data_IF_784378978013
#
_entry.id   IF_784378978013
#
_cell.length_a   1.000
_cell.length_b   1.000
_cell.length_c   1.000
_cell.angle_alpha   90.00
_cell.angle_beta   90.00
_cell.angle_gamma   90.00
#
_symmetry.space_group_name_H-M   'P 1'
#
loop_
_entity.id
_entity.type
_entity.pdbx_description
1 polymer ?
#
# COMPACT_ATOMS: atom_id res chain seq x y z
N UNK A 1 -8.46 -14.69 -18.68
CA UNK A 1 -8.85 -15.78 -17.32
C UNK A 1 -7.47 -15.27 -17.21
N UNK A 2 -7.27 -14.91 -15.56
CA UNK A 2 -6.01 -14.94 -15.11
C UNK A 2 -5.78 -16.24 -14.67
N UNK A 3 -4.36 -16.04 -14.87
CA UNK A 3 -3.35 -18.06 -14.71
C UNK A 3 -3.33 -18.16 -13.53
N UNK A 4 -4.00 -18.54 -12.47
CA UNK A 4 -3.70 -18.71 -11.09
C UNK A 4 -2.21 -19.46 -10.41
N UNK A 5 -1.38 -20.03 -11.91
CA UNK A 5 -0.43 -20.71 -10.86
C UNK A 5 0.47 -19.38 -11.19
N UNK A 6 0.78 -18.20 -12.58
CA UNK A 6 1.36 -17.10 -12.83
C UNK A 6 1.15 -15.90 -11.41
N UNK A 7 -0.57 -15.90 -10.87
CA UNK A 7 -0.73 -15.04 -9.85
C UNK A 7 0.38 -15.28 -8.43
N UNK A 8 -0.20 -16.71 -8.35
CA UNK A 8 0.40 -17.44 -7.00
C UNK A 8 2.35 -17.32 -7.14
N UNK A 9 3.29 -17.24 -8.19
CA UNK A 9 4.44 -17.40 -8.42
C UNK A 9 4.87 -16.21 -8.04
N UNK A 10 4.16 -14.87 -8.52
CA UNK A 10 4.05 -13.65 -8.67
C UNK A 10 3.99 -13.11 -7.34
N UNK A 11 3.11 -13.24 -6.41
CA UNK A 11 3.19 -13.36 -4.86
C UNK A 11 4.17 -13.66 -4.55
N UNK A 12 4.68 -14.63 -4.84
CA UNK A 12 5.72 -15.19 -4.14
C UNK A 12 6.94 -14.65 -4.20
N UNK A 13 7.01 -14.14 -5.78
CA UNK A 13 7.79 -13.03 -5.67
C UNK A 13 7.80 -11.94 -5.35
N UNK A 14 6.92 -11.58 -4.91
CA UNK A 14 6.36 -9.72 -4.54
C UNK A 14 7.18 -10.15 -3.07
N UNK A 15 6.55 -11.05 -2.05
CA UNK A 15 6.59 -11.35 -1.21
C UNK A 15 8.43 -11.31 -0.41
N UNK A 16 9.12 -12.32 -1.45
CA UNK A 16 10.96 -12.75 -1.26
C UNK A 16 11.37 -10.89 -2.02
N UNK A 17 10.81 -9.89 -2.64
CA UNK A 17 11.54 -8.81 -2.84
C UNK A 17 11.04 -8.11 -1.51
N UNK A 18 10.28 -7.97 -1.25
CA UNK A 18 9.72 -7.02 -0.19
C UNK A 18 10.48 -7.16 1.03
N UNK A 19 10.42 -8.86 1.22
CA UNK A 19 11.28 -8.78 2.30
C UNK A 19 12.75 -8.61 2.28
N UNK A 20 13.20 -8.49 1.30
CA UNK A 20 14.48 -8.10 1.06
C UNK A 20 14.81 -6.39 1.22
N UNK A 21 13.53 -6.22 0.87
CA UNK A 21 14.03 -4.51 0.58
C UNK A 21 13.32 -4.22 2.22
N UNK A 22 12.81 -4.64 2.95
CA UNK A 22 12.70 -4.56 4.59
C UNK A 22 14.20 -4.73 5.34
N UNK A 23 13.86 -6.04 5.22
CA UNK A 23 15.82 -6.30 5.77
C UNK A 23 16.67 -5.09 5.33
N UNK A 24 17.03 -4.54 4.13
CA UNK A 24 17.63 -3.76 4.15
C UNK A 24 17.26 -2.14 4.49
N UNK A 25 16.32 -1.61 4.59
CA UNK A 25 15.50 -0.45 5.29
C UNK A 25 15.85 -0.79 6.78
N UNK A 26 15.51 -1.91 7.69
CA UNK A 26 15.78 -2.42 8.89
C UNK A 26 17.23 -2.08 9.34
N UNK A 27 18.31 -2.95 8.35
CA UNK A 27 19.50 -2.85 8.65
C UNK A 27 20.28 -1.52 8.13
N UNK A 28 19.98 -0.60 7.28
CA UNK A 28 21.01 0.49 7.32
C UNK A 28 20.00 1.62 7.32
N UNK A 29 18.72 1.45 7.87
CA UNK A 29 18.21 2.92 8.32
C UNK A 29 17.48 3.11 9.58
N UNK A 30 16.52 1.62 10.02
CA UNK A 30 15.89 1.79 11.03
C UNK A 30 16.17 1.92 12.52
N UNK A 31 17.66 2.02 12.45
CA UNK A 31 18.76 2.45 13.69
C UNK A 31 18.45 3.40 14.31
N UNK A 32 18.53 4.60 13.08
CA UNK A 32 17.75 6.21 13.42
C UNK A 32 16.64 6.45 13.66
N UNK A 33 15.93 5.24 13.75
CA UNK A 33 14.20 5.70 13.73
C UNK A 33 14.06 5.81 14.75
N UNK A 34 13.12 5.69 15.43
CA UNK A 34 12.24 5.71 17.19
C UNK A 34 11.71 4.28 16.91
N UNK A 35 11.67 3.36 17.69
CA UNK A 35 11.00 1.75 18.15
C UNK A 35 9.75 2.11 18.03
N UNK A 36 9.30 1.77 17.58
CA UNK A 36 7.75 1.55 17.39
C UNK A 36 6.63 0.41 18.60
N UNK A 37 7.99 0.25 19.57
CA UNK A 37 7.79 -0.01 20.91
C UNK A 37 7.88 0.56 22.24
N UNK A 38 8.27 1.44 21.93
CA UNK A 38 8.66 2.52 22.66
C UNK A 38 7.68 3.98 22.44
N UNK A 39 7.76 3.92 21.53
CA UNK A 39 6.89 5.55 20.88
C UNK A 39 5.29 5.64 21.86
N UNK A 40 5.29 6.85 22.15
CA UNK A 40 4.51 7.26 23.11
C UNK A 40 3.44 7.06 22.34
N UNK A 41 2.85 7.12 21.65
CA UNK A 41 1.69 6.83 20.88
C UNK A 41 2.07 5.62 19.80
N UNK A 42 1.91 4.47 20.08
CA UNK A 42 1.92 3.10 19.70
C UNK A 42 1.61 2.99 18.15
N UNK A 43 1.72 3.28 17.23
CA UNK A 43 0.95 3.44 15.64
C UNK A 43 0.15 4.50 15.66
N UNK A 44 0.22 5.54 16.12
CA UNK A 44 0.24 6.69 15.53
C UNK A 44 0.29 7.56 14.31
N UNK A 45 0.80 7.07 13.70
CA UNK A 45 1.41 7.30 12.19
C UNK A 45 0.10 6.16 11.56
N UNK A 46 -0.46 5.26 12.07
CA UNK A 46 -1.49 4.56 11.49
C UNK A 46 -3.06 5.04 12.02
N UNK A 47 -3.26 5.69 12.29
CA UNK A 47 -4.31 5.94 13.42
C UNK A 47 -5.64 7.55 12.96
N UNK A 48 -4.63 8.54 12.73
CA UNK A 48 -4.99 9.44 11.96
C UNK A 48 -5.02 10.23 10.64
N UNK A 49 -5.49 11.24 10.47
CA UNK A 49 -5.93 12.08 8.93
C UNK A 49 -4.41 12.40 9.36
N UNK A 50 -2.78 12.11 9.82
CA UNK A 50 -1.66 12.39 9.39
C UNK A 50 -1.28 11.13 8.86
N UNK A 51 -1.88 9.54 9.05
CA UNK A 51 -1.19 8.63 7.68
C UNK A 51 -0.96 9.03 6.17
N UNK A 52 0.20 8.83 6.04
CA UNK A 52 0.15 8.97 4.31
C UNK A 52 -0.35 8.07 3.91
N UNK A 53 -0.77 8.65 2.76
CA UNK A 53 -1.66 8.36 1.60
C UNK A 53 -0.86 7.39 1.00
N UNK A 54 -1.30 5.78 1.15
CA UNK A 54 -1.16 4.48 0.81
C UNK A 54 -1.77 3.71 -0.04
N UNK A 55 -1.04 4.58 -1.85
CA UNK A 55 -1.48 3.87 -2.82
C UNK A 55 -0.78 2.47 -2.89
N UNK A 56 -1.36 1.21 -3.04
CA UNK A 56 -1.01 -0.29 -3.20
C UNK A 56 -1.76 -0.54 -4.62
N UNK A 57 -0.73 -1.29 -5.47
CA UNK A 57 -0.93 -2.03 -6.46
C UNK A 57 -2.25 -3.41 -6.74
N UNK A 58 -2.65 -4.20 -7.75
CA UNK A 58 -3.48 -4.91 -7.41
C UNK A 58 -3.01 -6.36 -6.87
N UNK A 59 -1.61 -6.79 -6.89
CA UNK A 59 -0.89 -7.74 -6.34
C UNK A 59 -0.73 -7.59 -5.13
N UNK A 60 -0.40 -6.29 -4.49
CA UNK A 60 -0.12 -6.15 -3.17
C UNK A 60 -1.68 -6.13 -2.32
N UNK A 61 -2.43 -5.79 -2.91
CA UNK A 61 -3.94 -5.95 -2.13
C UNK A 61 -4.08 -7.39 -2.34
N UNK A 62 -4.01 -7.91 -3.29
CA UNK A 62 -4.33 -9.34 -2.99
C UNK A 62 -3.19 -10.48 -1.93
N UNK A 63 -1.99 -9.97 -2.02
CA UNK A 63 -1.01 -10.74 -1.02
C UNK A 63 -1.46 -9.89 0.28
N UNK A 64 -2.15 -8.90 0.64
CA UNK A 64 -2.61 -8.32 1.39
C UNK A 64 -3.81 -9.31 2.15
N UNK A 65 -5.07 -9.67 1.29
CA UNK A 65 -5.99 -10.92 1.55
C UNK A 65 -5.61 -12.04 1.86
N UNK A 66 -4.92 -12.43 0.75
CA UNK A 66 -4.09 -13.81 1.27
C UNK A 66 -3.46 -13.59 2.75
N UNK A 67 -2.49 -12.65 3.11
CA UNK A 67 -1.90 -12.88 4.26
C UNK A 67 -2.96 -12.73 5.32
N UNK A 68 -4.08 -12.15 5.07
CA UNK A 68 -5.44 -12.20 6.46
C UNK A 68 -5.79 -13.56 6.50
N UNK A 69 -6.49 -14.05 5.64
CA UNK A 69 -7.16 -15.43 5.26
C UNK A 69 -5.78 -16.34 5.73
N UNK A 70 -4.82 -16.05 5.65
CA UNK A 70 -3.82 -17.79 6.43
C UNK A 70 -3.37 -17.27 7.64
N UNK A 71 -3.77 -15.57 8.13
CA UNK A 71 -3.17 -15.69 9.50
C UNK A 71 -4.10 -16.56 10.70
N UNK A 72 -3.74 -17.58 11.43
CA UNK A 72 -4.69 -18.76 11.87
C UNK A 72 -4.85 -18.28 13.62
N UNK A 73 -3.92 -17.05 13.76
CA UNK A 73 -4.23 -16.38 14.80
C UNK A 73 -5.32 -15.06 14.87
N UNK A 74 -5.93 -14.99 13.82
CA UNK A 74 -7.15 -13.96 12.86
C UNK A 74 -7.95 -14.28 13.31
N UNK A 75 -9.03 -14.24 14.39
CA UNK A 75 -10.29 -14.95 13.84
C UNK A 75 -11.21 -13.89 12.68
N UNK A 76 -12.35 -14.65 12.16
CA UNK A 76 -13.01 -14.89 11.03
C UNK A 76 -13.70 -13.06 11.25
N UNK A 77 -13.97 -13.06 12.68
CA UNK A 77 -14.51 -11.59 12.56
C UNK A 77 -13.59 -10.39 12.37
N UNK A 78 -12.55 -10.84 13.27
CA UNK A 78 -11.26 -9.55 12.68
C UNK A 78 -11.05 -9.29 11.47
N UNK A 79 -10.56 -10.83 10.65
CA UNK A 79 -10.49 -10.64 9.32
C UNK A 79 -11.51 -9.88 8.80
N UNK A 80 -12.73 -9.79 8.51
CA UNK A 80 -13.92 -9.33 8.51
C UNK A 80 -14.03 -7.36 8.95
N UNK A 81 -13.37 -7.12 10.11
CA UNK A 81 -13.58 -6.04 10.33
C UNK A 81 -12.34 -5.22 9.39
N UNK A 82 -11.16 -5.42 8.98
CA UNK A 82 -10.80 -4.59 8.16
C UNK A 82 -11.26 -4.41 6.74
N UNK A 83 -12.22 -5.52 6.78
CA UNK A 83 -13.09 -4.77 5.33
C UNK A 83 -14.18 -3.87 5.57
N UNK A 84 -14.35 -3.80 6.39
CA UNK A 84 -15.80 -2.87 7.38
C UNK A 84 -14.77 -1.55 6.94
N UNK A 85 -14.03 -1.53 8.07
CA UNK A 85 -13.14 -0.75 8.33
C UNK A 85 -12.76 0.12 6.58
N UNK A 86 -12.02 -1.18 5.86
CA UNK A 86 -12.27 -0.42 4.56
C UNK A 86 -12.93 0.63 3.80
N UNK A 87 -14.52 -0.50 4.01
CA UNK A 87 -15.71 0.62 3.48
C UNK A 87 -15.81 2.15 4.28
N UNK A 88 -15.46 2.09 5.71
CA UNK A 88 -15.30 3.29 6.09
C UNK A 88 -14.64 4.36 5.60
N UNK A 89 -13.81 3.78 5.65
CA UNK A 89 -12.47 4.48 5.21
C UNK A 89 -12.72 5.06 3.99
N UNK A 90 -13.42 4.17 2.80
CA UNK A 90 -13.41 4.84 1.82
C UNK A 90 -14.98 6.13 1.78
N UNK A 91 -16.19 5.84 2.35
CA UNK A 91 -17.08 6.63 2.52
C UNK A 91 -16.56 8.21 3.60
N UNK A 92 -16.27 7.97 4.33
CA UNK A 92 -15.75 8.58 5.49
C UNK A 92 -14.52 10.21 4.63
N UNK A 93 -13.79 9.36 3.72
CA UNK A 93 -12.49 10.43 3.64
C UNK A 93 -13.19 10.46 2.19
N UNK A 94 -14.07 10.10 1.03
CA UNK A 94 -14.97 10.34 0.29
C UNK A 94 -13.62 9.46 -1.23
N UNK A 95 -12.86 8.55 -0.54
CA UNK A 95 -11.87 7.89 -1.27
C UNK A 95 -12.56 7.54 -2.48
N UNK A 96 -12.31 7.75 -4.03
CA UNK A 96 -12.20 7.52 -5.62
C UNK A 96 -11.09 7.17 -6.51
N UNK A 97 -11.79 6.25 -7.58
CA UNK A 97 -10.71 5.68 -7.93
C UNK A 97 -10.43 6.61 -9.14
N UNK A 98 -11.49 7.47 -9.58
CA UNK A 98 -11.13 8.72 -10.39
C UNK A 98 -11.36 10.31 -9.48
N UNK A 99 -10.01 10.82 -10.09
CA UNK A 99 -9.78 12.15 -8.57
C UNK A 99 -8.20 11.73 -7.88
N UNK A 100 -7.54 12.96 -8.00
CA UNK A 100 -6.72 13.08 -6.91
C UNK A 100 -6.66 12.50 -5.25
N UNK A 101 -6.69 11.63 -5.21
CA UNK A 101 -6.53 10.44 -3.70
C UNK A 101 -5.21 10.88 -3.71
N UNK A 102 -3.99 11.07 -4.06
CA UNK A 102 -2.87 11.09 -3.52
C UNK A 102 -2.68 12.36 -2.04
N UNK A 103 -3.28 13.32 -2.48
CA UNK A 103 -3.33 14.52 -1.45
C UNK A 103 -3.95 13.83 -0.02
N UNK A 104 -4.89 13.04 -0.20
CA UNK A 104 -5.89 12.96 0.84
C UNK A 104 -4.68 11.76 1.93
N UNK A 105 -5.67 12.05 3.32
CA UNK A 105 -5.32 11.02 4.40
C UNK A 105 -6.09 10.25 5.17
N UNK A 106 -6.15 9.23 5.41
CA UNK A 106 -7.34 8.45 6.13
C UNK A 106 -6.72 7.45 7.33
N UNK A 107 -7.18 6.75 8.24
CA UNK A 107 -7.26 6.07 8.83
C UNK A 107 -6.90 4.74 8.51
N UNK A 108 -5.89 3.84 8.75
CA UNK A 108 -5.12 2.65 8.36
C UNK A 108 -5.97 1.27 8.51
N UNK A 109 -6.88 0.89 7.68
CA UNK A 109 -7.53 -0.11 7.72
C UNK A 109 -6.75 -1.54 8.42
N UNK A 110 -5.68 -1.41 8.39
CA UNK A 110 -5.00 -2.75 8.75
C UNK A 110 -3.95 -2.64 9.94
N UNK A 111 -4.64 -1.89 10.38
CA UNK A 111 -3.74 -1.00 11.80
C UNK A 111 -5.12 -1.85 12.95
N UNK A 112 -4.67 -2.49 14.03
CA UNK A 112 -5.44 -2.86 15.20
C UNK A 112 -4.19 -2.40 16.52
N UNK A 113 -5.65 -1.59 17.53
CA UNK A 113 -4.66 -0.97 18.74
C UNK A 113 -4.05 -1.90 19.37
N UNK A 114 -4.33 -3.30 19.45
CA UNK A 114 -3.33 -4.07 20.14
C UNK A 114 -2.83 -4.60 19.76
N UNK A 115 -2.64 -4.96 18.25
CA UNK A 115 -1.73 -5.59 17.78
C UNK A 115 -0.65 -4.94 16.91
N UNK A 116 -0.93 -3.85 16.42
CA UNK A 116 -0.36 -3.25 15.64
C UNK A 116 -0.97 -3.36 13.77
N UNK A 117 0.07 -3.30 13.40
CA UNK A 117 -0.04 -3.60 11.71
C UNK A 117 -0.53 -4.74 11.68
N UNK A 118 -1.52 -5.41 10.79
CA UNK A 118 -2.25 -6.68 10.91
C UNK A 118 -1.14 -7.66 9.75
N UNK A 119 -0.89 -6.61 8.77
CA UNK A 119 0.08 -7.69 7.70
C UNK A 119 1.98 -6.87 8.37
N UNK A 120 1.82 -6.98 8.99
CA UNK A 120 3.70 -6.52 9.04
C UNK A 120 4.81 -6.93 8.98
N UNK A 121 4.87 -8.40 8.84
CA UNK A 121 5.32 -9.01 8.74
C UNK A 121 5.52 -9.90 7.08
N UNK A 122 4.29 -10.04 6.66
CA UNK A 122 4.32 -10.68 5.57
C UNK A 122 3.58 -10.20 4.21
N UNK A 123 3.00 -8.88 4.59
CA UNK A 123 2.22 -8.29 3.16
C UNK A 123 2.25 -6.84 3.52
N UNK A 124 2.96 -5.85 4.00
CA UNK A 124 3.52 -4.47 4.32
C UNK A 124 3.30 -3.93 3.61
N UNK A 125 2.50 -3.37 3.15
CA UNK A 125 2.75 -2.53 1.40
C UNK A 125 4.13 -1.73 1.42
N UNK A 126 5.16 -1.27 0.21
CA UNK A 126 6.00 -1.10 -0.50
C UNK A 126 5.93 0.15 0.68
N UNK A 127 5.45 1.35 0.10
CA UNK A 127 5.73 2.73 0.78
C UNK A 127 5.13 2.43 2.15
N UNK A 128 4.85 1.90 2.94
CA UNK A 128 4.97 1.52 4.26
C UNK A 128 6.53 1.12 4.77
N UNK A 129 6.99 0.46 4.26
CA UNK A 129 8.53 -0.41 4.44
C UNK A 129 9.51 0.83 4.93
N UNK A 130 9.67 1.49 3.88
CA UNK A 130 10.21 2.87 4.50
C UNK A 130 9.93 4.14 4.93
N UNK A 131 8.35 3.80 5.58
CA UNK A 131 8.11 5.08 6.49
C UNK A 131 7.97 4.67 8.07
N UNK A 132 9.42 4.81 8.54
CA UNK A 132 9.92 4.42 10.06
C UNK A 132 9.41 5.93 10.77
N UNK A 133 9.80 6.10 12.07
CA UNK A 133 8.93 7.27 12.60
C UNK A 133 10.63 7.55 12.72
N UNK A 134 11.65 8.44 11.70
CA UNK A 134 12.69 9.19 12.29
C UNK A 134 12.92 10.75 12.37
N UNK A 135 13.55 11.16 13.14
CA UNK A 135 13.53 12.31 13.86
C UNK A 135 14.56 13.30 12.86
N UNK A 136 14.56 12.95 11.84
CA UNK A 136 15.37 13.56 11.19
C UNK A 136 15.49 13.55 9.31
N UNK A 137 15.38 14.42 8.64
CA UNK A 137 15.30 14.26 7.37
C UNK A 137 16.63 13.31 6.84
N UNK A 138 18.00 13.68 7.01
CA UNK A 138 18.97 12.90 6.65
C UNK A 138 19.10 11.53 7.04
N UNK A 139 18.31 10.86 8.34
CA UNK A 139 17.97 9.19 8.33
C UNK A 139 17.22 9.06 7.68
N UNK A 140 15.83 9.48 6.51
CA UNK A 140 15.50 8.89 5.79
C UNK A 140 16.29 8.33 4.85
N UNK A 141 15.45 6.15 4.44
CA UNK A 141 15.88 5.97 3.33
C UNK A 141 15.95 6.73 2.29
N UNK A 142 16.84 7.24 1.00
CA UNK A 142 16.73 7.87 0.07
C UNK A 142 15.17 7.33 -0.76
N UNK A 143 14.91 8.03 -1.79
CA UNK A 143 13.38 7.65 -2.62
C UNK A 143 13.59 6.35 -3.62
N UNK A 144 14.89 6.80 -3.86
CA UNK A 144 15.25 5.97 -4.95
C UNK A 144 15.38 4.60 -4.64
N UNK A 145 15.15 3.89 -3.56
CA UNK A 145 15.15 3.03 -2.74
C UNK A 145 12.88 2.44 -3.07
N UNK A 146 12.67 3.05 -2.76
CA UNK A 146 11.18 3.44 -2.55
C UNK A 146 11.14 2.93 -4.22
N UNK A 147 11.11 3.77 -5.17
CA UNK A 147 11.02 4.07 -6.59
C UNK A 147 11.46 2.71 -6.96
N UNK A 148 12.50 2.03 -6.79
CA UNK A 148 12.98 1.00 -7.37
C UNK A 148 12.29 -0.28 -7.21
N UNK A 149 12.11 -0.67 -5.55
CA UNK A 149 10.65 -1.42 -5.75
C UNK A 149 9.43 -1.32 -6.00
N UNK A 150 8.80 0.03 -5.69
CA UNK A 150 7.95 0.31 -7.06
C UNK A 150 7.88 -0.17 -8.04
N UNK A 151 8.96 0.17 -9.07
CA UNK A 151 8.61 -0.50 -9.79
C UNK A 151 8.97 -1.73 -10.23
N UNK A 152 9.02 -2.54 -9.82
CA UNK A 152 9.65 -4.13 -9.40
C UNK A 152 8.22 -4.68 -9.38
N UNK A 153 7.21 -4.13 -8.70
CA UNK A 153 6.11 -4.31 -8.26
C UNK A 153 5.10 -4.05 -9.67
N UNK A 154 5.05 -2.74 -10.24
CA UNK A 154 4.68 -2.56 -11.29
C UNK A 154 5.02 -3.68 -12.61
N UNK A 155 5.79 -3.78 -12.66
CA UNK A 155 6.56 -5.06 -13.68
C UNK A 155 6.05 -6.44 -13.44
N UNK A 156 5.94 -6.70 -12.03
CA UNK A 156 4.98 -8.28 -11.67
C UNK A 156 3.53 -8.03 -11.80
N UNK A 157 3.11 -6.84 -11.49
CA UNK A 157 1.65 -6.51 -11.70
C UNK A 157 1.07 -6.65 -13.13
N UNK A 158 2.27 -6.03 -13.89
CA UNK A 158 1.93 -6.24 -15.42
C UNK A 158 2.11 -7.41 -15.89
N UNK A 159 3.04 -8.56 -15.54
CA UNK A 159 3.25 -9.65 -16.20
C UNK A 159 1.94 -10.49 -15.65
N UNK A 160 1.27 -10.21 -14.61
CA UNK A 160 -0.05 -11.21 -13.98
C UNK A 160 -1.28 -10.39 -14.58
N UNK A 161 -1.30 -9.26 -14.41
CA UNK A 161 -2.92 -8.56 -14.60
C UNK A 161 -2.89 -7.69 -15.79
N UNK A 162 -1.81 -7.82 -16.98
CA UNK A 162 -1.21 -6.85 -17.96
C UNK A 162 -1.99 -5.69 -17.50
N UNK A 163 -2.70 -4.32 -18.46
CA UNK A 163 -3.54 -3.32 -18.11
C UNK A 163 -4.18 -3.39 -16.97
N UNK A 164 -4.74 -4.18 -16.34
CA UNK A 164 -6.01 -4.35 -15.44
C UNK A 164 -5.61 -4.17 -14.06
N UNK A 165 -5.28 -3.03 -14.03
CA UNK A 165 -4.18 -2.29 -12.58
C UNK A 165 -4.26 -0.92 -12.76
N UNK A 166 -4.55 -0.16 -11.36
CA UNK A 166 -4.00 0.85 -11.22
C UNK A 166 -3.30 1.14 -9.44
N UNK A 167 -2.75 1.98 -9.39
CA UNK A 167 -2.13 2.84 -8.16
C UNK A 167 -3.40 2.99 -7.48
N UNK A 168 -3.91 2.53 -6.63
CA UNK A 168 -4.93 3.05 -5.64
C UNK A 168 -4.98 3.27 -4.03
N UNK A 169 -5.48 3.79 -3.30
CA UNK A 169 -5.80 3.75 -2.02
C UNK A 169 -5.64 2.95 -1.33
N UNK A 170 -4.76 2.24 -0.56
CA UNK A 170 -5.20 0.85 0.36
C UNK A 170 -6.94 0.08 0.44
N UNK A 171 -7.64 1.47 1.20
CA UNK A 171 -8.72 0.98 1.72
C UNK A 171 -10.14 0.86 0.21
N UNK A 172 -9.61 1.77 -0.61
CA UNK A 172 -10.83 1.14 -2.35
C UNK A 172 -9.70 -0.07 -2.61
N UNK A 173 -8.55 -0.20 -2.75
CA UNK A 173 -8.11 -1.55 -3.12
C UNK A 173 -8.42 -3.26 -2.22
N UNK A 174 -8.37 -2.96 -0.88
CA UNK A 174 -9.10 -3.83 -0.03
C UNK A 174 -11.25 -3.81 -0.07
N UNK A 175 -12.02 -2.84 -0.81
CA UNK A 175 -13.23 -3.25 -1.60
C UNK A 175 -13.54 -3.84 -2.65
N UNK A 176 -12.52 -3.57 -3.02
CA UNK A 176 -12.33 -4.08 -4.65
C UNK A 176 -12.00 -5.91 -4.16
N UNK A 177 -10.90 -5.92 -3.56
CA UNK A 177 -10.17 -8.03 -3.31
C UNK A 177 -11.36 -8.26 -2.23
N UNK A 178 -12.32 -7.81 -1.73
CA UNK A 178 -13.14 -8.44 -0.48
C UNK A 178 -13.97 -9.75 -1.22
N UNK A 179 -13.37 -10.85 -0.20
CA UNK A 179 -13.68 -12.07 -0.30
C UNK A 179 -15.15 -12.43 -1.17
N UNK A 180 -15.82 -11.36 0.03
CA UNK A 180 -17.42 -11.53 0.05
C UNK A 180 -18.25 -10.64 -1.12
N UNK A 181 -17.29 -9.78 -1.75
CA UNK A 181 -17.72 -9.17 -2.69
C UNK A 181 -18.24 -10.06 -4.27
N UNK A 182 -19.23 -9.41 -4.71
CA UNK A 182 -19.49 -10.39 -6.53
C UNK A 182 -18.13 -10.34 -7.32
N UNK A 183 -17.32 -9.00 -7.67
CA UNK A 183 -16.20 -8.87 -8.37
C UNK A 183 -17.10 -8.09 -9.41
N UNK A 184 -17.85 -7.34 -9.72
CA UNK A 184 -18.23 -7.03 -10.92
C UNK A 184 -17.35 -5.70 -10.99
N UNK A 185 -17.10 -4.88 -9.71
CA UNK A 185 -16.79 -3.77 -9.60
C UNK A 185 -15.32 -3.71 -10.80
N UNK A 186 -14.43 -4.93 -9.97
CA UNK A 186 -13.33 -4.93 -9.89
C UNK A 186 -13.08 -5.67 -11.30
N UNK A 187 -14.06 -6.06 -12.43
CA UNK A 187 -13.96 -6.69 -13.62
C UNK A 187 -14.33 -5.11 -14.06
N UNK A 188 -14.99 -4.44 -14.04
CA UNK A 188 -15.69 -3.45 -14.64
C UNK A 188 -14.25 -2.12 -14.87
N UNK A 189 -13.60 -2.35 -13.70
CA UNK A 189 -12.35 -1.14 -13.71
C UNK A 189 -11.07 -2.03 -14.78
N UNK A 190 -11.11 -3.38 -14.66
CA UNK A 190 -10.27 -3.84 -15.06
C UNK A 190 -9.97 -3.48 -16.81
N UNK A 191 -11.50 -3.56 -16.98
CA UNK A 191 -11.51 -3.26 -18.74
C UNK A 191 -11.65 -1.76 -18.86
N UNK A 192 -12.13 -0.85 -17.91
CA UNK A 192 -11.51 0.78 -18.05
C UNK A 192 -10.34 0.90 -17.90
N UNK A 193 -9.49 -0.14 -17.70
CA UNK A 193 -7.82 0.12 -16.94
C UNK A 193 -7.42 -0.40 -18.33
N UNK A 194 -7.41 -1.41 -19.59
CA UNK A 194 -7.43 -2.41 -20.29
C UNK A 194 -7.02 -1.12 -21.15
N UNK A 195 -8.28 -0.52 -21.35
CA UNK A 195 -8.77 0.35 -23.00
C UNK A 195 -8.04 1.90 -22.82
N UNK A 196 -7.31 1.82 -21.52
CA UNK A 196 -6.49 3.02 -21.39
C UNK A 196 -5.24 3.10 -22.15
N UNK A 197 -4.82 2.28 -21.85
CA UNK A 197 -3.44 1.97 -21.69
C UNK A 197 -2.65 1.42 -23.28
N UNK A 198 -4.08 1.08 -23.95
CA UNK A 198 -4.27 0.60 -25.59
C UNK A 198 -3.72 2.49 -26.31
N UNK A 199 -4.29 3.23 -25.53
CA UNK A 199 -4.75 4.90 -25.95
C UNK A 199 -3.39 5.62 -25.81
N UNK A 200 -2.79 5.26 -24.80
CA UNK A 200 -2.03 6.25 -24.09
C UNK A 200 -0.35 5.98 -24.05
N UNK A 201 0.27 5.30 -25.07
CA UNK A 201 1.39 4.41 -25.31
C UNK A 201 2.37 4.70 -24.43
N UNK A 202 2.72 3.66 -23.06
CA UNK A 202 3.53 3.78 -22.07
C UNK A 202 4.41 4.68 -21.51
N UNK A 203 2.98 5.62 -21.59
CA UNK A 203 3.82 6.59 -20.26
C UNK A 203 3.23 5.89 -18.92
N UNK A 204 4.72 5.89 -18.15
CA UNK A 204 4.75 5.22 -17.42
C UNK A 204 3.55 6.14 -15.74
N UNK A 205 3.03 5.06 -14.88
CA UNK A 205 2.50 5.76 -13.68
C UNK A 205 3.78 6.53 -12.60
N UNK A 206 5.15 6.16 -13.23
CA UNK A 206 6.00 6.55 -12.05
C UNK A 206 6.21 7.94 -12.63
N UNK A 207 6.33 8.47 -14.00
CA UNK A 207 6.47 9.88 -14.63
C UNK A 207 5.47 10.99 -13.70
N UNK A 208 3.95 10.74 -13.54
CA UNK A 208 3.06 11.24 -12.69
C UNK A 208 3.11 11.72 -11.71
N UNK A 209 3.86 10.41 -10.77
CA UNK A 209 4.27 10.50 -9.30
C UNK A 209 5.40 11.18 -8.82
N UNK A 210 6.44 10.76 -9.84
CA UNK A 210 7.90 11.85 -9.70
C UNK A 210 7.53 13.46 -9.33
N UNK A 211 6.74 13.86 -10.46
CA UNK A 211 6.42 15.22 -10.65
C UNK A 211 5.73 15.93 -9.13
N UNK A 212 5.02 14.81 -8.60
CA UNK A 212 4.07 15.53 -7.86
C UNK A 212 4.52 15.32 -5.85
N UNK A 213 5.67 13.95 -6.15
CA UNK A 213 6.83 13.94 -4.76
C UNK A 213 7.37 15.24 -4.78
N UNK A 214 7.91 15.93 -6.21
CA UNK A 214 8.89 16.65 -6.00
C UNK A 214 8.60 18.29 -5.43
N UNK A 215 6.78 18.55 -5.88
CA UNK A 215 6.34 19.89 -5.43
C UNK A 215 5.89 19.17 -4.04
N UNK A 216 5.79 18.44 -3.52
CA UNK A 216 5.70 18.46 -1.89
C UNK A 216 6.66 18.77 -0.96
N UNK A 217 8.40 18.57 -1.38
CA UNK A 217 9.55 19.13 -1.26
C UNK A 217 9.31 20.44 -0.63
N UNK A 218 9.05 21.28 -1.07
CA UNK A 218 9.03 22.39 -1.27
C UNK A 218 7.33 22.99 -0.53
N UNK A 219 7.09 22.45 0.40
CA UNK A 219 6.03 22.77 1.52
C UNK A 219 5.75 21.67 1.77
N UNK A 220 6.35 21.88 2.82
CA UNK A 220 6.32 21.46 4.84
C UNK A 220 7.33 21.10 5.68
N UNK A 221 7.29 22.19 6.78
CA UNK A 221 7.66 21.77 8.22
C UNK A 221 7.19 20.56 8.50
N UNK A 222 8.09 19.77 9.36
CA UNK A 222 8.01 18.60 9.62
C UNK A 222 6.76 18.43 10.90
N UNK A 223 5.63 17.62 10.62
CA UNK A 223 4.79 17.26 11.97
C UNK A 223 5.78 17.20 13.33
N UNK A 224 5.94 18.68 13.98
CA UNK A 224 6.82 18.58 15.14
C UNK A 224 5.93 17.86 16.13
N UNK A 225 6.36 16.44 16.74
CA UNK A 225 5.78 15.65 17.83
C UNK A 225 5.65 16.49 19.21
N UNK A 226 4.80 17.34 19.39
CA UNK A 226 5.02 17.90 20.73
C UNK A 226 4.07 17.07 21.78
#
# INVERSE_FOLDING_TARGET
MINSLAEREALAHLQRSKASYQTHIKLNYEHEAAACRTCPVRGVCCTDAHFVNVHITRLEAVAIRETLERTPRLPDEAKRAVYVRAREAVVQYRLRVAGETFAQTYACPLYEPTVGCLVHRRAKPAPCIQHACYENWEDLPPQSLQSRTEHRIEQLNTAVYGAAWAWLPTPLWLCLVDPRSDGAELERLACVWATRRDKTGSNSSHEARRLMNEGSRTRRSLPVLG
#
